data_IF_303213769689
#
_entry.id   IF_303213769689
#
_cell.length_a   1.000
_cell.length_b   1.000
_cell.length_c   1.000
_cell.angle_alpha   90.00
_cell.angle_beta   90.00
_cell.angle_gamma   90.00
#
_symmetry.space_group_name_H-M   'P 1'
#
loop_
_entity.id
_entity.type
_entity.pdbx_description
1 polymer ?
#
# COMPACT_ATOMS: atom_id res chain seq x y z
N UNK A 1 29.29 -7.28 9.63
CA UNK A 1 30.73 -7.08 9.89
C UNK A 1 30.63 -6.03 9.49
N UNK A 2 31.48 -4.81 10.24
CA UNK A 2 32.16 -3.53 10.09
C UNK A 2 33.03 -3.30 8.67
N UNK A 3 32.71 -3.00 7.69
CA UNK A 3 34.24 -3.39 6.35
C UNK A 3 34.91 -1.93 6.18
N UNK A 4 36.43 -1.98 6.27
CA UNK A 4 36.91 -1.31 5.94
C UNK A 4 37.48 -1.07 4.58
N UNK A 5 38.22 0.00 3.96
CA UNK A 5 38.84 -0.50 3.05
C UNK A 5 39.00 -1.89 1.69
N UNK A 6 39.37 -3.01 2.53
CA UNK A 6 39.48 -4.35 2.17
C UNK A 6 39.16 -5.33 2.95
N UNK A 7 37.88 -6.40 2.53
CA UNK A 7 37.52 -7.20 3.06
C UNK A 7 37.46 -8.40 2.66
N UNK A 8 38.14 -9.75 3.71
CA UNK A 8 37.73 -10.97 3.04
C UNK A 8 36.28 -11.71 3.68
N UNK A 9 35.82 -12.10 2.94
CA UNK A 9 34.55 -13.00 3.44
C UNK A 9 34.70 -14.36 4.02
N UNK A 10 34.99 -14.55 5.09
CA UNK A 10 35.59 -15.75 5.39
C UNK A 10 33.76 -16.51 5.05
N UNK A 11 33.77 -17.98 3.92
CA UNK A 11 32.50 -18.53 3.94
C UNK A 11 32.32 -19.76 4.83
N UNK A 12 33.44 -20.06 5.47
CA UNK A 12 33.02 -20.97 6.43
C UNK A 12 32.10 -20.58 7.76
N UNK A 13 32.03 -19.46 8.04
CA UNK A 13 31.14 -18.91 8.73
C UNK A 13 29.27 -19.05 8.55
N UNK A 14 28.96 -20.02 7.24
CA UNK A 14 28.02 -19.61 6.68
C UNK A 14 27.77 -19.06 5.23
N UNK A 15 26.55 -19.07 4.28
CA UNK A 15 26.14 -18.77 3.26
C UNK A 15 25.24 -17.25 3.37
N UNK A 16 24.83 -16.84 4.46
CA UNK A 16 24.59 -15.63 4.36
C UNK A 16 25.41 -14.55 5.46
N UNK A 17 25.75 -13.40 4.63
CA UNK A 17 26.99 -12.34 5.04
C UNK A 17 25.96 -10.84 5.20
N UNK A 18 25.91 -10.38 5.97
CA UNK A 18 25.58 -8.90 6.13
C UNK A 18 26.72 -7.86 6.76
N UNK A 19 27.18 -7.50 6.10
CA UNK A 19 28.24 -5.93 6.18
C UNK A 19 27.72 -4.60 5.93
N UNK A 20 27.89 -3.51 7.19
CA UNK A 20 27.90 -2.34 6.94
C UNK A 20 29.15 -1.43 6.08
N UNK A 21 28.93 -1.03 4.95
CA UNK A 21 29.98 -0.14 4.41
C UNK A 21 30.02 0.66 4.99
N UNK A 22 31.35 1.14 5.30
CA UNK A 22 31.76 2.94 5.87
C UNK A 22 32.38 3.35 4.77
N UNK A 23 33.37 2.63 3.82
CA UNK A 23 34.08 3.31 3.11
C UNK A 23 34.15 2.38 1.75
N UNK A 24 34.63 2.82 0.50
CA UNK A 24 35.13 1.76 -0.83
C UNK A 24 36.05 0.73 -0.37
N UNK A 25 35.49 -0.44 -0.79
CA UNK A 25 35.60 -1.68 -0.64
C UNK A 25 36.12 -2.83 -1.27
N UNK A 26 37.06 -3.40 -1.22
CA UNK A 26 37.55 -4.56 -2.24
C UNK A 26 36.63 -5.66 -1.42
N UNK A 27 36.26 -6.57 -2.18
CA UNK A 27 35.78 -7.86 -1.57
C UNK A 27 37.25 -8.84 -1.94
N UNK A 28 37.42 -9.77 -1.14
CA UNK A 28 37.32 -11.50 -1.27
C UNK A 28 36.93 -12.27 -0.71
N UNK A 29 37.26 -13.63 -1.24
CA UNK A 29 36.41 -14.52 -0.85
C UNK A 29 37.49 -15.57 0.25
N UNK A 30 37.29 -16.14 0.89
CA UNK A 30 38.06 -17.26 1.98
C UNK A 30 37.06 -18.35 1.88
N UNK A 31 37.89 -19.59 2.34
CA UNK A 31 36.82 -21.02 2.50
C UNK A 31 35.90 -21.26 1.62
N UNK A 32 35.96 -21.04 0.50
CA UNK A 32 35.24 -21.54 -0.09
C UNK A 32 35.22 -22.96 -0.76
N UNK A 33 33.86 -23.46 -0.56
CA UNK A 33 33.62 -25.18 -1.06
C UNK A 33 33.04 -25.25 -2.71
N UNK A 34 33.36 -26.48 -3.23
CA UNK A 34 33.11 -27.19 -4.10
C UNK A 34 31.93 -26.76 -4.93
N UNK A 35 30.63 -26.20 -4.26
CA UNK A 35 29.60 -26.04 -4.26
C UNK A 35 28.77 -24.97 -3.44
N UNK A 36 28.49 -23.66 -3.68
CA UNK A 36 28.39 -23.00 -2.47
C UNK A 36 26.91 -22.19 -2.85
N UNK A 37 26.05 -21.51 -2.43
CA UNK A 37 25.05 -20.61 -2.68
C UNK A 37 25.70 -19.38 -1.69
N UNK A 38 25.76 -18.33 -2.07
CA UNK A 38 26.02 -16.98 -0.93
C UNK A 38 25.15 -16.07 -0.88
N UNK A 39 24.60 -15.54 -0.57
CA UNK A 39 23.42 -14.57 -0.34
C UNK A 39 24.38 -13.37 0.74
N UNK A 40 25.25 -12.10 0.15
CA UNK A 40 25.58 -11.06 0.77
C UNK A 40 24.76 -10.02 0.64
N UNK A 41 24.37 -9.14 1.82
CA UNK A 41 23.77 -8.05 2.36
C UNK A 41 24.45 -7.16 2.66
N UNK A 42 24.47 -5.92 1.44
CA UNK A 42 25.48 -4.64 1.75
C UNK A 42 24.31 -3.52 2.61
N UNK A 43 24.85 -3.42 3.59
CA UNK A 43 24.00 -2.08 4.49
C UNK A 43 24.99 -0.91 4.05
N UNK A 44 24.49 0.27 3.77
CA UNK A 44 24.89 1.70 3.63
C UNK A 44 24.81 2.44 4.83
N UNK A 45 26.31 3.21 5.22
CA UNK A 45 26.23 3.96 6.32
C UNK A 45 25.74 4.92 6.01
N UNK A 46 25.54 6.29 7.16
CA UNK A 46 24.70 7.27 6.86
C UNK A 46 25.21 8.47 5.94
N UNK A 47 26.67 7.97 5.44
CA UNK A 47 27.38 8.80 4.86
C UNK A 47 26.52 9.43 3.43
N UNK A 48 26.68 10.58 2.73
CA UNK A 48 26.38 10.97 1.83
C UNK A 48 27.47 10.88 0.56
N UNK A 49 28.33 10.04 1.01
CA UNK A 49 29.38 9.97 0.21
C UNK A 49 29.12 8.81 -0.41
N UNK A 50 28.61 8.74 -1.93
CA UNK A 50 29.23 7.83 -2.92
C UNK A 50 29.79 6.78 -2.45
N UNK A 51 29.26 5.37 -2.26
CA UNK A 51 30.46 3.89 -1.87
C UNK A 51 30.94 2.88 -3.51
N UNK A 52 31.73 2.39 -3.06
CA UNK A 52 31.43 1.70 -4.91
C UNK A 52 32.08 0.21 -3.67
N UNK A 53 31.78 -0.81 -4.39
CA UNK A 53 32.27 -2.62 -4.10
C UNK A 53 32.75 -2.54 -5.40
N UNK A 54 34.65 -2.98 -5.22
CA UNK A 54 35.43 -3.74 -6.21
C UNK A 54 35.16 -5.60 -5.74
N UNK A 55 34.59 -6.20 -6.72
CA UNK A 55 33.97 -7.79 -6.59
C UNK A 55 35.38 -8.25 -7.30
N UNK A 56 35.75 -9.47 -6.63
CA UNK A 56 36.64 -10.17 -7.60
C UNK A 56 36.54 -10.56 -8.99
N UNK A 57 37.52 -10.23 -9.83
CA UNK A 57 37.86 -10.89 -11.13
C UNK A 57 36.73 -12.18 -11.26
N UNK A 58 36.66 -13.00 -10.27
CA UNK A 58 35.96 -14.55 -10.27
C UNK A 58 34.35 -14.23 -10.66
N UNK A 59 34.01 -12.96 -10.18
CA UNK A 59 32.32 -12.61 -9.99
C UNK A 59 31.81 -12.27 -11.89
N UNK A 60 31.18 -13.42 -12.26
CA UNK A 60 31.20 -12.98 -13.87
C UNK A 60 28.85 -12.59 -13.31
N UNK A 61 28.48 -11.29 -13.79
CA UNK A 61 27.56 -11.00 -12.91
C UNK A 61 26.20 -11.20 -14.46
N UNK A 62 25.24 -11.43 -13.78
CA UNK A 62 24.07 -11.36 -14.94
C UNK A 62 23.72 -10.01 -15.69
N UNK A 63 23.67 -10.40 -16.96
CA UNK A 63 24.04 -8.92 -17.83
C UNK A 63 25.45 -8.24 -17.51
N UNK A 64 26.45 -8.81 -17.51
CA UNK A 64 27.80 -8.69 -17.99
C UNK A 64 28.54 -7.65 -16.99
N UNK A 65 27.95 -7.15 -16.11
CA UNK A 65 28.13 -5.75 -15.11
C UNK A 65 27.87 -6.19 -13.62
N UNK A 66 28.47 -5.51 -12.79
CA UNK A 66 28.06 -5.68 -11.06
C UNK A 66 26.92 -4.92 -11.40
N UNK A 67 26.13 -5.10 -10.88
CA UNK A 67 24.66 -3.96 -10.22
C UNK A 67 25.24 -3.12 -9.82
N UNK A 68 24.67 -1.66 -10.20
CA UNK A 68 24.57 -0.45 -9.67
C UNK A 68 24.50 -0.26 -8.28
N UNK A 69 25.55 0.28 -7.56
CA UNK A 69 25.15 0.52 -6.15
C UNK A 69 23.95 1.53 -5.27
N UNK A 70 23.65 1.35 -4.64
CA UNK A 70 22.83 2.83 -4.23
C UNK A 70 23.38 3.77 -3.69
N UNK A 71 23.27 5.02 -4.28
CA UNK A 71 24.30 5.97 -4.08
C UNK A 71 23.76 7.18 -2.88
N UNK A 72 22.70 6.93 -2.75
CA UNK A 72 21.45 7.73 -1.99
C UNK A 72 21.83 7.78 -0.28
N UNK A 73 22.06 8.66 -0.09
CA UNK A 73 22.64 8.99 1.50
C UNK A 73 21.41 9.01 2.64
N UNK A 74 20.69 7.37 2.49
CA UNK A 74 20.08 7.58 4.05
C UNK A 74 20.36 6.10 4.86
N UNK A 75 20.62 6.43 5.89
CA UNK A 75 21.14 5.32 6.89
C UNK A 75 19.94 4.03 6.65
N UNK A 76 20.93 2.75 6.76
CA UNK A 76 20.01 1.52 6.61
C UNK A 76 19.51 0.68 4.58
N UNK A 77 19.97 1.62 3.72
CA UNK A 77 20.13 1.26 2.64
C UNK A 77 20.66 0.24 2.44
N UNK A 78 19.63 -1.44 1.79
CA UNK A 78 20.46 -2.53 2.04
C UNK A 78 20.12 -2.98 0.74
N UNK A 79 21.40 -3.45 -0.30
CA UNK A 79 21.25 -4.21 -1.43
C UNK A 79 21.71 -5.67 -1.17
N UNK A 80 21.04 -6.89 -1.72
CA UNK A 80 20.82 -8.08 -1.35
C UNK A 80 22.02 -8.61 -2.54
N UNK A 81 22.82 -9.40 -2.77
CA UNK A 81 23.46 -10.31 -3.53
C UNK A 81 23.37 -11.64 -3.98
N UNK A 82 22.84 -12.50 -4.81
CA UNK A 82 23.17 -13.68 -4.79
C UNK A 82 24.03 -14.49 -5.58
N UNK A 83 25.18 -15.00 -5.28
CA UNK A 83 26.56 -15.37 -5.86
C UNK A 83 26.54 -17.15 -5.73
N UNK A 84 26.62 -17.40 -6.78
CA UNK A 84 26.70 -19.14 -6.82
C UNK A 84 27.98 -19.42 -7.51
N UNK A 85 28.72 -20.48 -6.35
CA UNK A 85 29.97 -21.55 -7.02
C UNK A 85 29.66 -22.83 -7.57
N UNK A 86 30.56 -23.77 -8.37
CA UNK A 86 30.40 -24.75 -8.80
C UNK A 86 31.92 -25.54 -8.47
N UNK A 87 32.60 -24.35 -8.34
CA UNK A 87 34.64 -24.90 -9.16
C UNK A 87 35.15 -24.24 -7.70
N UNK A 88 34.34 -24.35 -6.50
CA UNK A 88 35.18 -24.00 -5.32
C UNK A 88 35.55 -22.54 -5.59
N UNK A 89 34.81 -21.58 -6.26
CA UNK A 89 35.23 -20.18 -6.16
C UNK A 89 36.21 -19.90 -6.68
N UNK A 90 36.20 -20.67 -7.73
CA UNK A 90 37.05 -19.89 -9.45
C UNK A 90 36.63 -19.52 -9.98
N UNK A 91 35.18 -19.73 -10.18
CA UNK A 91 34.16 -18.83 -10.78
C UNK A 91 33.14 -18.49 -10.01
N UNK A 92 32.16 -17.47 -9.68
CA UNK A 92 30.89 -17.06 -9.54
C UNK A 92 30.21 -16.26 -10.36
N UNK A 93 29.06 -16.75 -10.10
CA UNK A 93 27.94 -15.87 -10.70
C UNK A 93 27.02 -15.86 -10.10
N UNK A 94 26.97 -14.54 -10.74
CA UNK A 94 26.48 -13.16 -9.30
C UNK A 94 25.03 -12.22 -9.98
N UNK A 95 23.96 -12.26 -9.42
CA UNK A 95 22.85 -11.01 -9.69
C UNK A 95 22.42 -10.49 -8.26
N UNK A 96 21.68 -9.16 -8.49
CA UNK A 96 21.21 -8.55 -7.72
C UNK A 96 19.83 -9.01 -7.04
N UNK A 97 19.14 -9.65 -6.39
CA UNK A 97 18.02 -10.06 -5.77
C UNK A 97 17.17 -9.23 -4.93
N UNK A 98 17.52 -8.21 -4.54
CA UNK A 98 17.34 -6.94 -3.46
C UNK A 98 17.83 -6.06 -3.81
N UNK A 99 16.52 -4.88 -4.07
CA UNK A 99 17.35 -3.46 -3.46
C UNK A 99 16.18 -2.64 -2.62
N UNK A 100 17.00 -2.77 -1.79
CA UNK A 100 16.26 -1.33 -0.98
C UNK A 100 16.64 -0.27 -1.24
N UNK A 101 15.94 0.72 -1.72
CA UNK A 101 16.36 2.24 -1.27
C UNK A 101 15.30 2.17 -0.13
N UNK A 102 15.69 3.02 0.47
CA UNK A 102 15.08 3.88 1.54
C UNK A 102 14.80 4.87 0.65
N UNK A 103 14.18 4.98 -0.07
CA UNK A 103 13.36 6.22 -0.87
C UNK A 103 13.10 7.23 -0.18
N UNK A 104 12.87 8.33 0.48
CA UNK A 104 12.47 9.19 1.45
C UNK A 104 11.83 10.54 0.36
N UNK A 105 10.79 10.26 0.72
CA UNK A 105 9.40 11.05 0.12
C UNK A 105 8.86 12.42 0.81
N UNK A 106 8.33 13.44 -0.26
CA UNK A 106 7.67 14.83 0.17
C UNK A 106 6.92 14.39 0.10
N UNK A 107 5.66 14.48 1.22
CA UNK A 107 4.39 13.93 1.26
C UNK A 107 3.49 15.21 1.01
N UNK A 108 2.20 15.21 0.35
CA UNK A 108 1.78 15.76 -0.27
C UNK A 108 0.29 15.50 -0.03
N UNK A 109 -0.79 16.04 0.66
CA UNK A 109 -2.04 16.05 0.58
C UNK A 109 -2.57 17.77 0.25
N UNK A 110 -4.52 16.92 -0.54
CA UNK A 110 -5.21 18.09 -0.81
C UNK A 110 -6.53 17.15 -0.70
N UNK A 111 -7.60 18.18 -1.39
CA UNK A 111 -8.70 17.80 -0.64
C UNK A 111 -9.24 18.37 0.38
N UNK A 112 -10.69 17.23 1.17
CA UNK A 112 -11.08 17.71 2.48
C UNK A 112 -10.33 17.75 3.68
N UNK A 113 -10.33 18.90 4.54
CA UNK A 113 -9.49 18.84 5.88
C UNK A 113 -10.17 19.37 6.52
N UNK A 114 -11.29 19.54 7.10
CA UNK A 114 -12.26 20.16 8.38
C UNK A 114 -11.86 19.58 9.47
N UNK A 115 -11.41 18.70 9.62
CA UNK A 115 -10.08 18.19 11.02
C UNK A 115 -8.87 18.12 11.03
N UNK A 116 -8.58 18.71 9.80
CA UNK A 116 -7.00 19.13 10.18
C UNK A 116 -6.61 17.73 9.95
N UNK A 117 -7.23 16.67 8.98
CA UNK A 117 -5.90 15.58 8.57
C UNK A 117 -5.08 15.65 7.58
N UNK A 118 -5.04 16.69 7.25
CA UNK A 118 -3.84 17.03 5.92
C UNK A 118 -2.32 17.16 7.15
N UNK A 119 -2.31 17.14 8.45
CA UNK A 119 -1.14 17.63 9.17
C UNK A 119 -0.83 18.45 9.44
N UNK A 120 -1.12 20.02 8.41
CA UNK A 120 -0.93 21.30 8.47
C UNK A 120 -0.97 22.22 9.08
N UNK A 121 -1.80 21.95 10.58
CA UNK A 121 -1.67 22.47 11.86
C UNK A 121 -2.82 23.96 11.45
N UNK A 122 -3.84 23.22 10.87
CA UNK A 122 -4.91 23.99 10.14
C UNK A 122 -6.12 23.48 9.42
N UNK A 123 -7.34 23.55 9.62
CA UNK A 123 -8.28 23.13 8.94
C UNK A 123 -8.67 23.43 7.54
N UNK A 124 -8.20 24.25 6.85
CA UNK A 124 -8.36 24.73 5.45
C UNK A 124 -8.44 23.72 4.47
N UNK A 125 -9.42 23.94 3.50
CA UNK A 125 -9.38 22.48 2.68
C UNK A 125 -8.27 23.22 1.00
N UNK A 126 -7.62 22.55 0.82
CA UNK A 126 -6.56 22.89 -0.43
C UNK A 126 -7.05 21.87 -1.63
N UNK A 127 -7.63 22.81 -2.89
CA UNK A 127 -7.98 22.48 -4.39
C UNK A 127 -6.44 21.79 -4.58
N UNK A 128 -5.42 22.25 -4.57
CA UNK A 128 -3.96 21.83 -5.03
C UNK A 128 -2.91 20.95 -3.76
N UNK A 129 -2.11 20.21 -4.13
CA UNK A 129 -1.16 19.70 -3.74
C UNK A 129 -0.70 20.34 -2.47
N UNK A 130 -0.83 20.34 -1.22
CA UNK A 130 0.17 21.02 0.10
C UNK A 130 1.30 19.90 0.64
N UNK A 131 1.86 20.46 0.70
CA UNK A 131 3.24 19.82 1.44
C UNK A 131 3.05 19.07 2.46
N UNK A 132 3.47 18.39 3.58
CA UNK A 132 3.54 17.73 5.08
C UNK A 132 4.91 18.13 5.80
N UNK A 133 4.89 19.19 6.37
CA UNK A 133 6.29 19.00 7.09
C UNK A 133 7.36 19.56 6.43
N UNK A 134 8.75 18.61 6.44
CA UNK A 134 10.01 19.21 5.78
C UNK A 134 10.31 18.05 4.83
N UNK A 135 10.97 18.00 3.60
CA UNK A 135 10.91 17.32 2.86
C UNK A 135 12.07 16.37 3.35
N UNK A 136 11.99 14.60 2.78
CA UNK A 136 12.39 13.94 2.71
C UNK A 136 12.58 12.91 4.12
N UNK A 137 11.37 12.85 4.96
CA UNK A 137 11.66 12.17 6.06
C UNK A 137 9.88 10.87 6.06
N UNK A 138 9.18 10.57 5.40
CA UNK A 138 8.18 9.53 4.88
C UNK A 138 8.64 8.60 3.98
N UNK A 139 8.15 7.47 4.48
CA UNK A 139 8.18 6.03 4.08
C UNK A 139 6.80 5.64 3.21
N UNK A 140 5.76 6.01 4.39
CA UNK A 140 4.31 5.65 3.83
C UNK A 140 3.30 6.38 4.62
N UNK A 141 2.47 6.56 3.51
CA UNK A 141 1.57 7.51 3.99
C UNK A 141 -0.21 6.72 3.50
N UNK A 142 -1.28 6.59 4.65
CA UNK A 142 -2.10 6.47 4.31
C UNK A 142 -3.53 7.21 4.95
N UNK A 143 -4.29 7.44 3.90
CA UNK A 143 -5.74 8.40 4.07
C UNK A 143 -6.86 8.39 4.06
N UNK A 144 -7.35 6.41 4.94
CA UNK A 144 -8.65 6.29 4.53
C UNK A 144 -10.22 7.05 5.44
N UNK A 145 -10.74 7.28 5.04
CA UNK A 145 -12.39 7.90 5.35
C UNK A 145 -12.42 9.31 5.57
N UNK A 146 -11.46 9.71 4.96
CA UNK A 146 -11.11 11.60 4.79
C UNK A 146 -11.00 12.37 6.37
N UNK A 147 -11.21 11.83 6.96
CA UNK A 147 -11.54 12.64 8.50
C UNK A 147 -9.95 12.23 9.50
N UNK A 148 -8.92 11.35 8.52
CA UNK A 148 -7.58 10.83 9.70
C UNK A 148 -6.91 10.42 8.16
N UNK A 149 -5.27 10.48 8.68
CA UNK A 149 -4.50 10.26 8.37
C UNK A 149 -2.93 9.35 9.33
N UNK A 150 -2.40 8.60 8.69
CA UNK A 150 -1.33 7.93 9.28
C UNK A 150 -0.02 7.88 8.66
N UNK A 151 0.83 8.36 8.86
CA UNK A 151 1.91 8.34 7.97
C UNK A 151 3.19 7.68 9.29
N UNK A 152 4.02 7.12 8.16
CA UNK A 152 5.24 6.36 8.82
C UNK A 152 6.26 7.27 8.39
N UNK A 153 7.82 7.29 9.18
CA UNK A 153 8.43 8.16 8.97
C UNK A 153 9.68 6.96 9.15
N UNK A 154 10.97 7.38 8.01
CA UNK A 154 11.65 6.75 8.13
C UNK A 154 12.71 5.84 8.91
N UNK A 155 12.13 6.00 10.21
CA UNK A 155 12.47 5.76 11.59
C UNK A 155 11.86 4.71 11.88
N UNK A 156 11.03 4.44 11.15
CA UNK A 156 9.95 3.31 11.70
C UNK A 156 8.35 3.91 12.38
N UNK A 157 8.79 5.21 13.03
CA UNK A 157 8.07 6.25 13.54
C UNK A 157 6.30 5.87 12.90
N UNK A 158 5.37 5.91 14.19
CA UNK A 158 3.78 6.11 13.04
C UNK A 158 3.28 7.71 13.54
N UNK A 159 3.45 8.21 13.02
CA UNK A 159 2.46 9.41 13.41
C UNK A 159 0.95 9.47 12.91
N UNK A 160 0.05 10.15 13.77
CA UNK A 160 -0.92 10.38 13.19
C UNK A 160 -1.70 11.81 13.34
N UNK A 161 -3.25 12.04 13.01
CA UNK A 161 -3.54 13.12 12.48
C UNK A 161 -4.97 13.40 12.38
N UNK A 162 -5.84 14.08 12.22
CA UNK A 162 -7.17 14.50 12.19
C UNK A 162 -8.65 14.06 13.85
N UNK A 163 -9.15 13.43 12.90
CA UNK A 163 -10.49 13.23 14.16
C UNK A 163 -10.02 11.97 15.28
N UNK A 164 -10.57 12.48 16.38
CA UNK A 164 -10.29 11.24 17.33
C UNK A 164 -11.85 10.69 17.98
N UNK A 165 -12.67 11.20 17.14
CA UNK A 165 -13.77 10.23 17.49
C UNK A 165 -13.72 9.01 17.65
N UNK A 166 -13.83 8.42 19.31
CA UNK A 166 -13.67 6.81 19.74
C UNK A 166 -12.64 6.20 20.08
N UNK A 167 -12.03 7.61 19.81
CA UNK A 167 -9.89 7.05 20.35
C UNK A 167 -9.50 6.88 18.89
N UNK A 168 -10.05 7.14 17.41
CA UNK A 168 -9.81 6.30 16.41
C UNK A 168 -8.42 6.88 16.05
N UNK A 169 -7.57 8.00 16.95
CA UNK A 169 -6.14 8.26 16.56
C UNK A 169 -5.10 7.05 17.44
N UNK A 170 -5.79 6.22 18.19
CA UNK A 170 -4.87 5.40 19.11
C UNK A 170 -3.83 6.35 20.52
N UNK A 171 -3.90 7.67 20.29
CA UNK A 171 -3.42 8.57 21.42
C UNK A 171 -3.24 7.99 22.72
N UNK A 172 -4.27 7.19 23.41
CA UNK A 172 -4.69 6.99 24.64
C UNK A 172 -5.49 8.11 25.48
N UNK A 173 -6.23 9.26 24.96
CA UNK A 173 -6.28 10.29 24.83
C UNK A 173 -8.05 10.49 25.01
N UNK A 174 -8.61 11.56 25.63
CA UNK A 174 -9.78 11.36 25.65
C UNK A 174 -10.52 11.42 24.25
N UNK A 175 -11.36 10.72 23.91
CA UNK A 175 -12.30 10.82 22.83
C UNK A 175 -12.49 12.23 22.19
N UNK A 176 -12.70 12.73 20.86
CA UNK A 176 -13.06 13.81 20.17
C UNK A 176 -11.77 15.12 20.53
N UNK A 177 -10.85 14.45 20.97
CA UNK A 177 -9.68 15.58 21.62
C UNK A 177 -9.26 15.14 19.77
N UNK A 178 -9.58 16.02 18.18
CA UNK A 178 -8.60 15.85 17.41
C UNK A 178 -7.12 16.28 17.16
N UNK A 179 -6.64 16.35 16.25
CA UNK A 179 -5.00 16.76 15.98
C UNK A 179 -5.06 17.09 14.65
N UNK A 180 -4.77 18.21 14.46
CA UNK A 180 -4.76 18.75 13.46
C UNK A 180 -3.23 18.92 13.26
N UNK A 181 -2.16 18.38 13.76
CA UNK A 181 -0.63 17.84 13.80
C UNK A 181 -0.29 16.54 13.70
N UNK A 182 0.84 16.56 13.08
CA UNK A 182 1.12 14.81 13.46
C UNK A 182 1.22 14.57 14.96
N UNK A 183 0.65 13.43 15.29
CA UNK A 183 0.97 12.85 16.84
C UNK A 183 1.51 11.91 16.92
N UNK A 184 2.85 11.27 17.53
CA UNK A 184 3.32 9.31 17.53
C UNK A 184 2.53 9.02 18.20
N UNK A 185 2.73 7.97 17.85
CA UNK A 185 1.95 6.68 18.65
C UNK A 185 3.54 5.61 18.49
N UNK A 186 3.95 5.19 19.87
CA UNK A 186 4.93 4.72 20.24
C UNK A 186 5.06 3.55 19.55
N UNK A 187 6.24 3.15 19.35
CA UNK A 187 6.67 1.31 19.00
C UNK A 187 7.48 2.37 17.57
N UNK A 188 7.97 0.90 16.84
CA UNK A 188 8.81 0.89 15.44
C UNK A 188 7.02 0.13 14.70
N UNK A 189 7.24 0.67 13.68
CA UNK A 189 5.46 0.54 12.56
C UNK A 189 6.11 0.12 11.24
N UNK A 190 5.61 -1.13 10.54
CA UNK A 190 6.31 -1.52 9.18
C UNK A 190 5.10 -1.04 8.12
N UNK A 191 4.07 -0.92 8.64
CA UNK A 191 2.54 -0.74 7.73
C UNK A 191 0.96 0.04 8.65
N UNK A 192 0.79 1.16 8.17
CA UNK A 192 -0.44 1.90 8.89
C UNK A 192 -1.43 1.69 7.60
N UNK A 193 -2.74 1.53 8.21
CA UNK A 193 -3.85 2.07 7.75
C UNK A 193 -4.83 2.50 8.38
N UNK A 194 -5.65 3.71 7.88
CA UNK A 194 -6.60 4.07 8.75
C UNK A 194 -8.12 4.16 8.54
N UNK A 195 -9.21 3.80 9.58
CA UNK A 195 -10.15 4.13 8.89
C UNK A 195 -11.24 4.81 9.24
N UNK A 196 -12.53 5.40 8.81
CA UNK A 196 -13.30 6.41 9.47
C UNK A 196 -13.15 6.67 10.78
N UNK A 197 -13.35 5.40 11.75
CA UNK A 197 -13.37 5.80 12.82
C UNK A 197 -12.42 5.25 13.86
N UNK A 198 -11.31 4.64 13.16
CA UNK A 198 -9.71 3.54 14.19
C UNK A 198 -8.66 3.69 13.34
N UNK A 199 -8.12 2.52 13.43
CA UNK A 199 -6.73 2.01 12.22
C UNK A 199 -6.34 0.87 12.95
N UNK A 200 -5.68 0.52 12.14
CA UNK A 200 -4.67 -0.82 12.28
C UNK A 200 -3.28 -0.98 11.61
N UNK A 201 -2.63 -1.30 12.26
CA UNK A 201 -1.24 -1.43 12.07
C UNK A 201 -0.55 -2.52 12.33
N UNK A 202 0.89 -2.57 11.60
CA UNK A 202 1.80 -3.95 11.54
C UNK A 202 2.65 -3.49 12.20
N UNK A 203 3.26 -3.61 13.52
CA UNK A 203 4.86 -3.31 13.69
C UNK A 203 6.16 -4.24 12.95
N UNK A 204 7.34 -3.81 13.26
CA UNK A 204 8.34 -4.59 12.43
C UNK A 204 8.83 -5.92 13.18
N UNK A 205 8.06 -6.36 13.95
CA UNK A 205 8.30 -7.42 14.45
C UNK A 205 7.05 -8.59 13.81
N UNK A 206 6.03 -7.93 13.09
CA UNK A 206 5.61 -8.88 12.10
C UNK A 206 4.04 -8.83 12.86
N UNK A 207 3.80 -8.09 14.08
CA UNK A 207 2.35 -8.21 15.41
C UNK A 207 1.54 -7.32 14.69
N UNK A 208 0.63 -8.11 14.60
CA UNK A 208 -1.22 -6.71 13.73
C UNK A 208 -1.38 -6.30 15.49
N UNK A 209 -1.91 -4.77 15.13
CA UNK A 209 -2.57 -4.33 16.31
C UNK A 209 -3.69 -3.19 15.59
N UNK A 210 -4.43 -3.21 16.29
CA UNK A 210 -6.13 -2.25 16.02
C UNK A 210 -7.01 -0.94 17.38
N UNK A 211 -6.89 -0.17 17.10
CA UNK A 211 -7.02 0.84 17.75
C UNK A 211 -8.41 1.46 17.18
N UNK A 212 -9.53 2.75 17.86
CA UNK A 212 -10.38 2.97 17.71
C UNK A 212 -11.87 2.71 18.06
N UNK A 213 -13.00 2.04 16.77
CA UNK A 213 -14.54 1.69 17.73
C UNK A 213 -14.46 0.04 17.16
N UNK A 214 -15.32 0.05 17.71
CA UNK A 214 -15.36 -1.87 18.07
C UNK A 214 -16.83 -2.18 17.78
N UNK A 215 -17.74 -1.39 17.01
CA UNK A 215 -19.02 -1.58 17.39
C UNK A 215 -19.89 -2.87 16.86
N UNK A 216 -18.91 -3.25 16.17
CA UNK A 216 -18.93 -4.58 15.13
C UNK A 216 -17.97 -5.75 14.99
N UNK A 217 -17.34 -5.61 16.13
CA UNK A 217 -15.89 -6.30 16.42
C UNK A 217 -14.54 -6.27 15.43
N UNK A 218 -14.56 -4.84 15.05
CA UNK A 218 -13.43 -4.47 14.08
C UNK A 218 -11.81 -4.07 14.83
N UNK A 219 -12.37 -4.53 16.15
CA UNK A 219 -10.80 -4.83 16.87
C UNK A 219 -10.46 -6.13 17.10
N UNK A 220 -10.95 -7.06 16.54
CA UNK A 220 -10.44 -8.36 16.59
C UNK A 220 -10.20 -8.91 18.04
N UNK A 221 -10.87 -8.24 18.89
CA UNK A 221 -10.77 -8.54 20.55
C UNK A 221 -11.40 -9.98 20.83
N UNK A 222 -12.53 -10.80 19.97
CA UNK A 222 -13.46 -11.67 20.69
C UNK A 222 -14.76 -11.12 21.47
N UNK A 223 -15.13 -9.44 21.14
CA UNK A 223 -15.79 -8.73 21.63
C UNK A 223 -16.46 -7.94 20.48
N UNK A 224 -17.73 -7.14 20.57
CA UNK A 224 -18.29 -6.33 20.02
C UNK A 224 -19.21 -5.18 20.80
N UNK A 225 -19.51 -4.08 20.17
CA UNK A 225 -20.57 -3.24 20.56
C UNK A 225 -19.77 -2.02 21.68
N UNK A 226 -20.32 -1.16 22.07
CA UNK A 226 -20.30 0.34 22.57
C UNK A 226 -20.37 -0.25 23.99
N UNK A 227 -19.88 -0.11 24.60
CA UNK A 227 -18.85 0.86 24.63
C UNK A 227 -17.15 0.07 24.68
N UNK A 228 -16.71 -0.76 24.01
CA UNK A 228 -16.00 -2.04 23.63
C UNK A 228 -14.53 -1.01 23.12
N UNK A 229 -15.17 0.57 22.45
CA UNK A 229 -14.29 1.03 21.75
C UNK A 229 -12.24 1.32 22.48
N UNK A 230 -11.49 1.32 21.89
CA UNK A 230 -9.80 0.96 21.89
C UNK A 230 -9.04 2.18 21.88
N UNK A 231 -8.82 3.27 22.69
CA UNK A 231 -8.23 4.79 22.25
C UNK A 231 -6.36 4.36 22.41
N UNK A 232 -6.11 2.95 22.39
CA UNK A 232 -4.86 2.62 22.35
C UNK A 232 -4.60 1.45 21.80
N UNK A 233 -3.55 1.37 20.64
CA UNK A 233 -3.24 0.22 20.17
C UNK A 233 -2.94 -0.79 21.16
N UNK A 234 -4.11 -2.16 20.67
CA UNK A 234 -4.57 -3.65 20.97
C UNK A 234 -4.36 -4.73 20.04
N UNK A 235 -3.00 -5.37 20.66
CA UNK A 235 -2.82 -6.33 19.63
C UNK A 235 -3.75 -7.61 19.10
N UNK A 236 -4.03 -8.19 18.11
CA UNK A 236 -4.56 -9.30 17.31
C UNK A 236 -3.58 -10.27 17.71
N UNK A 237 -4.16 -11.18 17.89
CA UNK A 237 -3.17 -12.73 17.95
C UNK A 237 -2.56 -13.25 16.71
N UNK A 238 -1.70 -13.31 16.84
CA UNK A 238 -0.54 -13.82 15.53
C UNK A 238 0.66 -12.79 15.58
N UNK A 239 1.63 -13.12 14.51
CA UNK A 239 2.78 -12.92 14.58
C UNK A 239 3.39 -12.77 13.20
N UNK A 240 2.64 -13.58 11.97
CA UNK A 240 2.73 -13.54 10.96
C UNK A 240 2.18 -13.17 9.49
N UNK A 241 1.89 -11.51 10.07
CA UNK A 241 1.04 -10.46 9.63
C UNK A 241 2.17 -9.85 8.58
N UNK A 242 1.78 -9.94 7.38
CA UNK A 242 2.28 -9.30 5.90
C UNK A 242 2.81 -7.66 6.61
N UNK A 243 3.94 -7.32 6.63
CA UNK A 243 4.17 -5.83 6.12
C UNK A 243 4.19 -5.35 4.76
N UNK A 244 3.48 -5.78 4.04
CA UNK A 244 3.24 -5.52 2.52
C UNK A 244 2.35 -4.47 3.04
N UNK A 245 1.95 -3.32 2.39
CA UNK A 245 0.85 -2.11 2.30
C UNK A 245 -0.63 -2.94 1.48
N UNK A 246 -0.16 -3.83 0.47
CA UNK A 246 -1.01 -4.46 0.02
C UNK A 246 -1.79 -5.17 0.74
N UNK A 247 -1.47 -5.73 1.83
CA UNK A 247 -2.12 -6.85 2.63
C UNK A 247 -2.72 -6.38 3.75
N UNK A 248 -2.97 -4.78 3.85
CA UNK A 248 -4.11 -4.66 5.45
C UNK A 248 -4.62 -3.93 5.37
N UNK A 249 -5.90 -3.99 5.29
CA UNK A 249 -7.05 -2.32 4.83
C UNK A 249 -7.74 -2.43 6.18
N UNK A 250 -8.36 -1.48 6.00
CA UNK A 250 -9.81 -1.17 6.94
C UNK A 250 -10.47 -0.26 6.00
N UNK A 251 -11.98 -0.71 5.99
CA UNK A 251 -12.63 0.09 5.40
C UNK A 251 -13.87 0.47 6.54
N UNK A 252 -14.29 1.86 6.11
CA UNK A 252 -14.74 3.14 6.76
C UNK A 252 -14.76 2.40 8.30
N UNK A 253 -15.33 1.94 9.10
CA UNK A 253 -15.82 1.80 10.57
C UNK A 253 -15.99 -0.22 10.87
N UNK A 254 -16.05 -0.54 9.66
CA UNK A 254 -16.84 -2.29 9.64
C UNK A 254 -15.88 -3.41 9.26
N UNK A 255 -15.42 -3.17 8.72
CA UNK A 255 -14.82 -4.58 8.23
C UNK A 255 -13.28 -4.40 8.00
N UNK A 256 -12.35 -5.17 8.34
CA UNK A 256 -11.33 -5.20 8.43
C UNK A 256 -10.13 -6.74 7.54
N UNK A 257 -9.51 -6.55 6.48
CA UNK A 257 -8.40 -7.61 5.90
C UNK A 257 -7.00 -7.46 6.62
N UNK A 258 -6.53 -8.64 6.26
CA UNK A 258 -5.14 -9.00 6.22
C UNK A 258 -4.94 -9.74 5.80
N UNK A 259 -3.55 -9.87 5.41
CA UNK A 259 -2.88 -11.49 4.91
C UNK A 259 -1.91 -11.55 5.57
N UNK A 260 -1.10 -12.86 5.76
CA UNK A 260 -0.14 -13.27 6.46
C UNK A 260 0.96 -14.01 5.27
N UNK A 261 2.18 -13.93 5.99
CA UNK A 261 3.52 -14.08 4.96
C UNK A 261 3.39 -15.34 3.93
N UNK A 262 2.44 -16.14 4.87
CA UNK A 262 1.79 -17.38 4.06
C UNK A 262 0.94 -17.37 2.88
N UNK A 263 0.31 -16.26 2.51
CA UNK A 263 -0.69 -15.69 1.58
C UNK A 263 -1.82 -16.00 1.79
N UNK A 264 -1.97 -16.17 3.03
CA UNK A 264 -3.65 -16.39 3.61
C UNK A 264 -4.21 -14.56 3.82
N UNK A 265 -5.56 -15.19 3.13
CA UNK A 265 -6.72 -13.61 3.70
C UNK A 265 -7.28 -14.13 4.80
N UNK A 266 -7.47 -12.82 5.47
CA UNK A 266 -7.99 -13.36 6.86
C UNK A 266 -8.66 -11.84 6.93
N UNK A 267 -10.61 -11.75 7.37
CA UNK A 267 -11.19 -10.66 7.31
C UNK A 267 -11.98 -11.11 8.36
N UNK A 268 -12.67 -9.56 8.87
CA UNK A 268 -12.89 -9.60 10.54
C UNK A 268 -14.08 -8.61 10.35
N UNK A 269 -15.17 -8.35 11.15
CA UNK A 269 -16.24 -7.26 10.78
C UNK A 269 -17.59 -7.29 10.99
N UNK A 270 -18.59 -6.44 10.28
CA UNK A 270 -19.20 -6.07 10.40
C UNK A 270 -19.89 -7.66 9.70
N UNK A 271 -19.76 -7.82 8.21
CA UNK A 271 -20.20 -8.38 7.47
C UNK A 271 -21.88 -8.53 6.90
N UNK A 272 -22.38 -7.49 7.10
CA UNK A 272 -23.77 -7.19 6.41
C UNK A 272 -23.83 -7.38 4.83
N UNK A 273 -23.10 -7.20 4.17
CA UNK A 273 -22.84 -7.38 2.72
C UNK A 273 -22.05 -8.49 2.22
N UNK A 274 -21.74 -9.59 3.20
CA UNK A 274 -20.83 -10.64 2.96
C UNK A 274 -19.67 -10.44 2.40
N UNK A 275 -19.16 -9.22 2.97
CA UNK A 275 -17.69 -8.49 2.20
C UNK A 275 -16.78 -9.42 3.10
N UNK A 276 -16.67 -10.23 3.83
CA UNK A 276 -15.69 -11.30 4.30
C UNK A 276 -15.58 -12.16 3.98
N UNK A 277 -16.14 -12.79 2.93
CA UNK A 277 -15.87 -13.71 1.99
C UNK A 277 -16.11 -14.77 2.57
N UNK A 278 -17.15 -15.09 3.59
CA UNK A 278 -17.21 -16.75 4.06
C UNK A 278 -18.61 -16.98 3.93
N UNK A 279 -19.25 -17.00 2.99
CA UNK A 279 -20.03 -17.47 2.15
C UNK A 279 -21.36 -17.37 2.93
N UNK A 280 -21.74 -16.31 3.72
CA UNK A 280 -22.47 -15.94 4.64
C UNK A 280 -22.81 -14.12 4.80
N UNK A 281 -22.90 -13.70 5.85
CA UNK A 281 -23.71 -12.66 6.44
C UNK A 281 -23.10 -12.64 7.88
N UNK A 282 -22.65 -13.39 8.52
CA UNK A 282 -22.28 -13.35 9.88
C UNK A 282 -21.26 -12.63 10.41
N UNK A 283 -21.40 -11.67 11.67
CA UNK A 283 -20.34 -10.91 11.63
C UNK A 283 -19.39 -11.84 12.82
N UNK A 284 -17.86 -11.15 12.37
CA UNK A 284 -16.91 -12.10 13.09
C UNK A 284 -16.01 -10.91 13.90
N UNK A 285 -15.86 -10.77 15.07
CA UNK A 285 -15.11 -10.76 16.10
C UNK A 285 -13.67 -10.88 16.34
N UNK A 286 -13.04 -11.81 15.47
CA UNK A 286 -12.20 -12.41 15.43
C UNK A 286 -11.67 -12.73 13.82
N UNK A 287 -9.98 -12.61 13.70
CA UNK A 287 -9.90 -13.02 12.59
C UNK A 287 -10.32 -14.19 11.97
N UNK A 288 -10.99 -14.39 10.65
CA UNK A 288 -11.65 -15.79 9.92
C UNK A 288 -10.90 -15.77 8.85
N UNK A 289 -10.73 -17.00 8.32
CA UNK A 289 -9.92 -17.09 7.28
C UNK A 289 -10.70 -17.10 5.91
N UNK A 290 -10.61 -16.40 4.31
CA UNK A 290 -10.99 -16.63 3.28
C UNK A 290 -10.52 -17.43 2.69
N UNK A 291 -11.73 -18.58 2.61
CA UNK A 291 -11.01 -20.12 1.91
C UNK A 291 -10.10 -20.72 2.74
N UNK A 292 -9.52 -21.76 1.81
CA UNK A 292 -8.14 -22.44 2.62
C UNK A 292 -6.91 -21.86 1.27
N UNK A 293 -7.24 -21.18 0.85
CA UNK A 293 -6.45 -20.75 -0.28
C UNK A 293 -4.55 -19.95 0.15
N UNK A 294 -3.76 -19.79 -0.25
CA UNK A 294 -2.61 -19.57 0.35
C UNK A 294 -1.72 -18.76 -0.89
N UNK A 295 -3.01 -18.25 -1.77
CA UNK A 295 -2.29 -17.73 -2.77
C UNK A 295 -2.72 -15.80 -3.09
N UNK A 296 -2.97 -15.17 -2.27
CA UNK A 296 -3.71 -14.26 -2.40
C UNK A 296 -2.57 -13.16 -2.05
N UNK A 297 -2.66 -12.88 -3.28
CA UNK A 297 -1.13 -11.58 -3.40
C UNK A 297 -1.45 -10.29 -3.11
N UNK A 298 -2.73 -9.62 -3.34
CA UNK A 298 -3.35 -8.21 -2.44
C UNK A 298 -5.34 -8.67 -2.34
N UNK A 299 -5.32 -8.03 -1.69
CA UNK A 299 -6.67 -7.53 -1.70
C UNK A 299 -7.02 -6.16 -1.01
N UNK A 300 -8.22 -5.25 -1.70
CA UNK A 300 -8.41 -4.06 -1.43
C UNK A 300 -10.41 -3.93 -1.04
N UNK A 301 -10.23 -3.31 0.12
CA UNK A 301 -11.80 -2.86 -0.37
C UNK A 301 -12.26 -1.74 -1.05
N UNK A 302 -13.52 -1.99 -1.72
CA UNK A 302 -13.91 -0.97 -2.12
C UNK A 302 -14.84 -0.04 -1.33
N UNK A 303 -15.26 1.09 -1.15
CA UNK A 303 -16.31 2.04 -0.30
C UNK A 303 -17.31 1.43 0.02
N UNK A 304 -18.16 0.59 -0.87
CA UNK A 304 -19.25 0.40 -0.87
C UNK A 304 -19.73 -0.89 -0.41
N UNK A 305 -18.29 -1.47 0.66
CA UNK A 305 -18.77 -2.80 1.08
C UNK A 305 -18.65 -4.19 0.43
N UNK A 306 -17.60 -3.85 -0.93
CA UNK A 306 -17.13 -4.65 -1.54
C UNK A 306 -15.66 -5.35 -1.40
N UNK A 307 -15.53 -6.00 -2.14
CA UNK A 307 -13.80 -6.26 -1.78
C UNK A 307 -13.75 -6.95 -3.32
N UNK A 308 -12.21 -6.99 -3.36
CA UNK A 308 -11.00 -6.88 -4.64
C UNK A 308 -10.21 -7.80 -4.33
N UNK A 309 -9.38 -8.59 -4.76
CA UNK A 309 -8.21 -9.51 -4.24
C UNK A 309 -7.62 -9.76 -6.15
N UNK A 310 -6.90 -9.77 -6.10
CA UNK A 310 -5.31 -10.51 -7.15
C UNK A 310 -5.01 -11.66 -6.33
N UNK A 311 -4.72 -12.86 -7.23
CA UNK A 311 -3.83 -14.30 -6.57
C UNK A 311 -2.22 -13.83 -7.80
N UNK A 312 -1.36 -14.66 -6.50
CA UNK A 312 -0.19 -15.03 -7.66
C UNK A 312 -0.08 -15.06 -9.16
N UNK A 313 -0.75 -16.60 -9.59
CA UNK A 313 -1.72 -16.62 -10.62
C UNK A 313 -1.98 -15.36 -11.79
N UNK A 314 -2.05 -14.07 -11.08
CA UNK A 314 -2.67 -12.68 -11.71
C UNK A 314 -4.46 -13.09 -12.02
N UNK A 315 -5.07 -13.91 -11.37
CA UNK A 315 -6.73 -13.64 -11.09
C UNK A 315 -7.09 -12.96 -10.34
N UNK A 316 -7.97 -11.97 -10.98
CA UNK A 316 -8.59 -11.22 -10.16
C UNK A 316 -9.99 -11.26 -9.90
N UNK A 317 -10.38 -11.20 -8.17
CA UNK A 317 -11.84 -11.90 -7.58
C UNK A 317 -12.26 -10.31 -6.74
N UNK A 318 -14.12 -10.82 -7.11
CA UNK A 318 -14.67 -9.39 -5.93
C UNK A 318 -15.49 -10.42 -5.46
N UNK A 319 -15.89 -9.95 -4.24
CA UNK A 319 -17.24 -10.21 -3.00
C UNK A 319 -17.89 -9.15 -2.52
N UNK A 320 -18.57 -9.74 -2.11
CA UNK A 320 -19.58 -8.03 -1.10
C UNK A 320 -20.71 -7.69 -1.81
N UNK A 321 -20.83 -6.61 -1.99
CA UNK A 321 -22.12 -5.48 -2.01
C UNK A 321 -21.78 -5.85 -3.55
N UNK A 322 -23.20 -5.50 -4.33
CA UNK A 322 -23.64 -5.43 -5.76
C UNK A 322 -24.43 -4.50 -5.54
N UNK A 323 -24.02 -3.59 -6.68
CA UNK A 323 -25.64 -2.89 -7.60
C UNK A 323 -24.70 -2.03 -8.37
N UNK A 324 -25.29 -1.94 -9.51
CA UNK A 324 -24.93 -1.30 -10.45
C UNK A 324 -23.36 -1.67 -11.30
N UNK A 325 -23.06 -3.05 -10.91
CA UNK A 325 -22.24 -3.51 -11.68
C UNK A 325 -20.57 -3.25 -10.64
N UNK A 326 -20.76 -2.94 -9.67
CA UNK A 326 -19.80 -2.87 -8.64
C UNK A 326 -18.59 -3.74 -8.51
N UNK A 327 -19.39 -5.45 -8.90
CA UNK A 327 -18.11 -6.35 -8.58
C UNK A 327 -17.36 -6.44 -10.35
N UNK A 328 -18.04 -6.12 -11.41
CA UNK A 328 -17.05 -6.45 -12.10
C UNK A 328 -17.34 -8.04 -13.07
N UNK A 329 -18.83 -8.36 -12.72
CA UNK A 329 -18.71 -9.57 -13.02
C UNK A 329 -20.05 -10.01 -13.99
N UNK A 330 -20.29 -9.17 -14.61
CA UNK A 330 -21.33 -9.34 -16.05
C UNK A 330 -22.87 -9.46 -15.01
N UNK A 331 -22.76 -9.63 -14.05
CA UNK A 331 -23.91 -9.51 -13.46
C UNK A 331 -24.35 -8.18 -12.32
N UNK A 332 -25.61 -8.54 -11.79
CA UNK A 332 -25.75 -7.57 -10.51
C UNK A 332 -26.45 -8.32 -9.18
N UNK A 333 -25.68 -9.35 -8.85
CA UNK A 333 -25.68 -10.62 -8.15
C UNK A 333 -24.76 -10.13 -7.17
N UNK A 334 -24.98 -10.11 -5.60
CA UNK A 334 -24.42 -9.95 -4.60
C UNK A 334 -23.96 -11.25 -4.18
N UNK A 335 -22.35 -11.40 -3.88
CA UNK A 335 -21.42 -12.39 -3.38
C UNK A 335 -21.26 -12.36 -1.89
N UNK A 336 -21.08 -13.64 -1.31
CA UNK A 336 -20.74 -13.53 0.05
C UNK A 336 -19.54 -14.47 0.03
N UNK A 337 -18.63 -14.83 -0.83
CA UNK A 337 -17.98 -15.53 -1.03
C UNK A 337 -16.46 -15.30 -2.31
N UNK A 338 -15.30 -15.02 -2.60
CA UNK A 338 -14.73 -14.97 -3.37
C UNK A 338 -15.30 -15.64 -5.01
N UNK A 339 -15.73 -14.76 -6.33
CA UNK A 339 -16.18 -15.07 -7.52
C UNK A 339 -14.83 -14.36 -8.63
N UNK A 340 -14.65 -15.21 -9.90
CA UNK A 340 -13.30 -14.56 -10.13
C UNK A 340 -14.00 -13.88 -11.11
N UNK A 341 -13.64 -12.51 -11.56
CA UNK A 341 -13.54 -11.57 -12.84
C UNK A 341 -13.22 -12.41 -13.95
N UNK A 342 -14.06 -12.31 -15.01
CA UNK A 342 -13.85 -12.87 -16.19
C UNK A 342 -12.18 -14.45 -16.39
N UNK A 343 -11.19 -14.65 -16.94
CA UNK A 343 -10.88 -15.58 -17.46
C UNK A 343 -9.03 -14.99 -17.28
N UNK A 344 -9.45 -13.62 -17.56
CA UNK A 344 -7.48 -12.94 -17.57
C UNK A 344 -6.64 -13.68 -16.37
N UNK A 345 -5.65 -13.52 -16.69
CA UNK A 345 -4.75 -14.07 -15.52
C UNK A 345 -2.99 -13.47 -15.28
N UNK A 346 -3.29 -12.07 -16.22
CA UNK A 346 -2.74 -10.88 -16.16
C UNK A 346 -3.12 -9.74 -15.06
N UNK A 347 -3.62 -9.65 -14.04
CA UNK A 347 -4.01 -8.60 -13.73
C UNK A 347 -3.06 -8.32 -12.47
N UNK A 348 -2.52 -7.07 -12.34
CA UNK A 348 -1.51 -6.41 -11.61
C UNK A 348 -1.97 -5.83 -10.64
N UNK A 349 -2.70 -4.89 -10.53
CA UNK A 349 -3.32 -4.16 -8.94
C UNK A 349 -4.60 -3.80 -9.49
N UNK A 350 -5.43 -3.85 -8.32
CA UNK A 350 -6.22 -3.07 -8.40
C UNK A 350 -7.13 -1.97 -7.37
N UNK A 351 -8.41 -0.87 -7.44
CA UNK A 351 -8.35 0.09 -6.90
C UNK A 351 -9.86 0.03 -6.69
N UNK A 352 -10.25 -0.48 -5.41
CA UNK A 352 -11.57 -0.45 -5.11
C UNK A 352 -12.29 0.79 -4.91
N UNK A 353 -13.23 1.50 -5.80
CA UNK A 353 -13.65 2.63 -5.34
C UNK A 353 -14.97 2.45 -4.31
N UNK A 354 -15.88 3.48 -4.09
CA UNK A 354 -17.71 3.38 -3.03
C UNK A 354 -18.45 2.83 -4.40
N UNK A 355 -18.50 3.16 -5.21
CA UNK A 355 -19.44 2.75 -6.57
C UNK A 355 -18.66 2.73 -7.85
N UNK A 356 -17.60 2.72 -8.28
CA UNK A 356 -16.60 2.34 -9.24
C UNK A 356 -15.14 1.77 -9.04
N UNK A 357 -14.82 0.62 -9.38
CA UNK A 357 -13.59 0.33 -9.54
C UNK A 357 -12.60 0.18 -10.51
N UNK A 358 -11.46 0.15 -10.88
CA UNK A 358 -10.53 -0.01 -11.45
C UNK A 358 -9.14 -1.15 -11.16
N UNK A 359 -8.33 -1.24 -12.29
CA UNK A 359 -7.64 -2.31 -12.48
C UNK A 359 -6.52 -2.07 -13.67
N UNK A 360 -5.43 -2.64 -13.19
CA UNK A 360 -4.44 -2.87 -14.26
C UNK A 360 -3.94 -3.88 -14.37
N UNK A 361 -3.70 -4.76 -16.15
CA UNK A 361 -3.27 -5.51 -16.28
C UNK A 361 -1.19 -5.32 -16.54
N UNK A 362 -0.71 -6.19 -16.03
CA UNK A 362 1.01 -6.89 -16.73
C UNK A 362 1.30 -6.02 -17.84
N UNK A 363 0.73 -5.77 -18.74
CA UNK A 363 0.35 -5.15 -20.20
C UNK A 363 0.59 -3.40 -20.21
N UNK A 364 0.14 -2.82 -19.16
CA UNK A 364 0.02 -1.83 -18.43
C UNK A 364 -1.17 -0.73 -19.29
N UNK A 365 -2.25 -2.22 -19.81
CA UNK A 365 -3.72 -1.65 -19.59
C UNK A 365 -4.47 -1.28 -18.23
N UNK A 366 -5.23 -0.37 -18.81
CA UNK A 366 -6.23 0.13 -17.51
C UNK A 366 -7.83 0.04 -18.10
N UNK A 367 -8.16 -0.88 -16.70
CA UNK A 367 -9.64 -1.30 -17.06
C UNK A 367 -11.34 -0.42 -15.66
N UNK A 368 -11.84 -0.13 -15.87
CA UNK A 368 -12.99 0.54 -15.17
C UNK A 368 -13.91 0.26 -15.25
N UNK A 369 -15.08 -0.44 -14.03
CA UNK A 369 -16.01 -0.68 -14.22
C UNK A 369 -16.89 -0.11 -12.87
N UNK A 370 -18.41 -0.67 -12.93
CA UNK A 370 -19.44 -0.13 -11.70
C UNK A 370 -19.99 1.61 -12.73
N UNK A 371 -20.22 2.43 -11.31
CA UNK A 371 -21.65 3.13 -11.82
C UNK A 371 -20.30 4.03 -12.63
N UNK A 372 -21.23 5.42 -13.36
CA UNK A 372 -20.64 6.26 -14.31
C UNK A 372 -21.36 7.47 -13.75
N UNK A 373 -21.99 7.99 -12.58
CA UNK A 373 -23.16 8.59 -12.41
C UNK A 373 -22.20 10.14 -12.87
N UNK A 374 -20.97 10.25 -12.48
CA UNK A 374 -20.03 11.58 -12.05
C UNK A 374 -18.93 11.59 -12.98
N UNK A 375 -18.75 10.57 -13.90
CA UNK A 375 -17.77 10.10 -15.23
C UNK A 375 -16.50 8.96 -14.68
N UNK A 376 -17.12 8.43 -13.37
CA UNK A 376 -15.79 7.78 -12.98
C UNK A 376 -15.02 6.13 -13.66
N UNK A 377 -15.71 5.93 -14.86
CA UNK A 377 -15.36 5.23 -15.57
C UNK A 377 -14.13 5.62 -16.30
N UNK A 378 -13.94 6.66 -17.13
CA UNK A 378 -13.08 7.46 -17.40
C UNK A 378 -13.01 7.14 -19.11
N UNK A 379 -14.23 6.78 -19.67
CA UNK A 379 -13.93 6.68 -21.19
C UNK A 379 -14.88 7.23 -21.95
N UNK A 380 -14.67 9.11 -21.59
CA UNK A 380 -15.23 10.09 -22.16
C UNK A 380 -16.43 9.96 -22.11
N UNK A 381 -17.52 9.23 -21.13
CA UNK A 381 -18.92 9.46 -21.68
C UNK A 381 -19.30 10.02 -19.92
N UNK A 382 -20.32 10.12 -19.64
CA UNK A 382 -20.82 10.11 -17.94
C UNK A 382 -22.45 9.98 -18.19
N UNK A 383 -22.60 9.74 -16.55
CA UNK A 383 -23.93 10.14 -16.37
C UNK A 383 -24.74 11.36 -15.61
N UNK A 384 -25.50 11.77 -15.74
CA UNK A 384 -26.30 12.67 -15.60
C UNK A 384 -26.71 12.98 -13.99
N UNK A 385 -25.58 12.10 -13.09
CA UNK A 385 -25.66 12.21 -11.70
C UNK A 385 -26.55 10.63 -11.51
N UNK A 386 -27.01 9.92 -12.10
CA UNK A 386 -27.86 8.71 -11.45
C UNK A 386 -27.24 7.64 -12.04
N UNK A 387 -27.18 6.81 -10.85
CA UNK A 387 -25.80 5.70 -10.81
C UNK A 387 -25.99 5.04 -11.94
N UNK A 388 -27.30 4.69 -12.07
CA UNK A 388 -27.76 3.63 -12.98
C UNK A 388 -27.13 3.96 -14.91
N UNK A 389 -27.61 4.93 -14.83
CA UNK A 389 -27.14 5.59 -16.09
C UNK A 389 -25.47 5.57 -17.05
N UNK A 390 -25.34 4.57 -17.73
CA UNK A 390 -24.16 4.46 -18.39
C UNK A 390 -22.90 4.05 -17.53
N UNK A 391 -23.39 3.07 -16.52
CA UNK A 391 -22.50 2.14 -15.35
C UNK A 391 -22.53 0.51 -16.15
N UNK A 392 -20.94 0.11 -15.69
CA UNK A 392 -20.82 -1.36 -16.58
C UNK A 392 -20.55 -2.33 -15.36
N UNK A 393 -20.80 -3.45 -15.84
CA UNK A 393 -20.98 -4.40 -15.09
C UNK A 393 -19.62 -5.64 -15.35
N UNK A 394 -19.33 -5.23 -16.31
CA UNK A 394 -17.68 -5.42 -16.73
C UNK A 394 -16.53 -4.63 -16.84
N UNK A 395 -15.12 -5.46 -16.38
CA UNK A 395 -14.59 -4.52 -16.88
C UNK A 395 -14.71 -3.63 -18.66
N UNK A 396 -14.19 -2.20 -18.73
CA UNK A 396 -14.20 -1.63 -19.82
C UNK A 396 -12.54 -0.85 -19.96
N UNK A 397 -11.94 -1.21 -21.06
CA UNK A 397 -10.41 -0.53 -20.89
C UNK A 397 -10.53 1.03 -21.07
N UNK A 398 -9.71 1.44 -20.63
CA UNK A 398 -9.12 3.31 -20.72
C UNK A 398 -8.27 2.89 -21.67
N UNK A 399 -7.87 3.83 -22.90
CA UNK A 399 -6.63 4.32 -23.50
C UNK A 399 -5.83 4.28 -22.89
N UNK A 400 -4.39 3.79 -23.54
CA UNK A 400 -3.46 3.71 -23.25
C UNK A 400 -2.73 2.19 -22.47
N UNK A 401 -1.35 2.15 -22.38
CA UNK A 401 -0.37 1.48 -21.67
C UNK A 401 0.51 1.36 -21.03
N UNK A 402 0.47 2.40 -20.31
CA UNK A 402 1.45 2.68 -19.18
C UNK A 402 0.84 2.92 -18.21
N UNK A 403 -0.51 2.58 -17.77
CA UNK A 403 -1.11 2.56 -16.32
C UNK A 403 0.14 1.53 -15.67
N UNK A 404 -0.16 1.94 -14.44
CA UNK A 404 0.73 1.39 -13.38
C UNK A 404 -0.23 1.05 -12.25
N UNK A 405 -0.37 2.14 -11.36
CA UNK A 405 -1.42 1.74 -10.07
C UNK A 405 -2.44 2.45 -9.84
N UNK A 406 -3.55 2.18 -10.08
CA UNK A 406 -5.41 2.65 -9.91
C UNK A 406 -5.35 2.92 -8.69
N UNK A 407 -6.41 3.78 -8.31
CA UNK A 407 -6.71 4.43 -6.96
C UNK A 407 -8.09 4.80 -7.15
N UNK A 408 -8.93 4.54 -5.70
CA UNK A 408 -9.80 5.11 -6.41
C UNK A 408 -10.92 5.64 -5.06
N UNK A 409 -11.32 7.40 -4.94
CA UNK A 409 -11.68 7.40 -3.95
C UNK A 409 -13.84 7.31 -4.11
N UNK A 410 -14.41 7.88 -3.28
CA UNK A 410 -15.96 7.86 -3.63
C UNK A 410 -16.51 8.08 -4.88
N UNK A 411 -16.02 9.07 -5.78
CA UNK A 411 -16.90 9.23 -6.74
C UNK A 411 -15.66 10.07 -7.96
N UNK A 412 -14.58 9.79 -7.48
CA UNK A 412 -13.29 9.86 -8.57
C UNK A 412 -12.42 8.75 -8.69
N UNK A 413 -11.58 8.65 -9.68
CA UNK A 413 -10.89 7.16 -9.74
C UNK A 413 -9.41 8.18 -10.54
N UNK A 414 -8.32 7.44 -10.69
CA UNK A 414 -7.07 7.94 -10.60
C UNK A 414 -6.21 6.27 -10.85
N UNK A 415 -5.42 6.79 -11.96
CA UNK A 415 -4.13 6.06 -11.74
C UNK A 415 -2.73 6.83 -12.43
N UNK A 416 -1.73 6.25 -11.81
CA UNK A 416 -0.45 6.71 -12.19
C UNK A 416 0.02 5.89 -13.41
N UNK A 417 0.81 7.00 -14.03
CA UNK A 417 1.83 6.06 -14.99
C UNK A 417 3.22 5.58 -15.02
N UNK A 418 3.58 4.44 -15.61
CA UNK A 418 5.18 4.33 -15.11
C UNK A 418 6.44 5.66 -15.38
N UNK A 419 5.66 6.50 -16.19
CA UNK A 419 6.48 7.65 -16.37
C UNK A 419 6.31 8.19 -14.71
N UNK A 420 5.44 8.05 -14.06
CA UNK A 420 5.97 9.24 -12.93
C UNK A 420 4.80 9.99 -12.60
N UNK A 421 3.52 10.16 -14.11
CA UNK A 421 2.67 11.06 -14.21
C UNK A 421 1.44 10.56 -13.71
N UNK A 422 0.60 11.23 -12.97
CA UNK A 422 -0.35 10.63 -12.23
C UNK A 422 -1.78 11.64 -12.90
N UNK A 423 -2.56 10.69 -13.13
CA UNK A 423 -4.25 11.03 -13.63
C UNK A 423 -5.79 10.80 -13.43
N UNK A 424 -6.01 11.56 -13.18
CA UNK A 424 -7.32 11.54 -12.40
C UNK A 424 -8.78 11.60 -13.33
N UNK A 425 -10.10 11.27 -12.90
CA UNK A 425 -11.32 11.69 -13.62
C UNK A 425 -12.23 11.29 -12.72
N UNK A 426 -13.78 11.46 -13.12
CA UNK A 426 -14.54 11.76 -12.16
C UNK A 426 -15.53 12.76 -11.43
N UNK A 427 -15.77 13.05 -9.99
CA UNK A 427 -15.84 13.94 -9.38
C UNK A 427 -14.80 15.07 -8.92
N UNK A 428 -14.77 16.52 -9.21
CA UNK A 428 -13.67 16.91 -8.20
C UNK A 428 -14.38 17.71 -7.19
N UNK A 429 -14.94 17.42 -6.60
CA UNK A 429 -15.81 18.06 -5.28
C UNK A 429 -14.98 18.26 -4.46
N UNK A 430 -14.79 18.96 -3.97
CA UNK A 430 -13.54 19.44 -2.73
C UNK A 430 -11.61 19.74 -3.05
N UNK A 431 -12.18 19.56 -4.49
CA UNK A 431 -10.75 19.46 -5.39
C UNK A 431 -10.22 18.32 -5.09
N UNK A 432 -10.96 16.93 -5.11
CA UNK A 432 -9.69 15.76 -4.59
C UNK A 432 -9.23 15.67 -6.01
N UNK A 433 -9.37 15.87 -7.04
CA UNK A 433 -8.45 15.68 -8.18
C UNK A 433 -6.88 16.52 -7.97
N UNK A 434 -6.86 17.47 -7.13
CA UNK A 434 -5.96 18.51 -6.93
C UNK A 434 -5.37 19.33 -8.09
N UNK A 435 -6.56 19.82 -9.31
CA UNK A 435 -6.19 20.36 -10.39
C UNK A 435 -6.36 21.91 -10.20
N UNK A 436 -6.37 22.41 -8.65
CA UNK A 436 -6.46 23.74 -8.50
C UNK A 436 -8.15 24.72 -9.21
N UNK A 437 -9.34 23.55 -9.13
CA UNK A 437 -10.58 23.73 -8.95
C UNK A 437 -11.24 22.67 -8.57
N UNK A 438 -12.82 23.32 -8.35
CA UNK A 438 -13.67 22.26 -7.59
C UNK A 438 -15.02 22.23 -8.36
N UNK A 439 -15.77 21.51 -8.04
CA UNK A 439 -16.47 20.60 -9.09
C UNK A 439 -17.19 20.56 -10.17
N UNK A 440 -16.04 20.37 -10.71
CA UNK A 440 -16.01 20.35 -12.22
C UNK A 440 -15.91 18.11 -11.97
N UNK A 441 -16.53 17.93 -13.13
CA UNK A 441 -16.78 16.70 -13.26
C UNK A 441 -15.61 16.07 -14.97
N UNK A 442 -15.11 14.91 -14.67
CA UNK A 442 -14.28 15.06 -15.69
C UNK A 442 -14.59 13.30 -16.24
N UNK A 443 -15.03 13.22 -17.55
CA UNK A 443 -15.10 12.45 -18.09
C UNK A 443 -14.02 11.46 -18.49
N UNK A 444 -12.73 11.71 -18.80
CA UNK A 444 -11.33 11.34 -19.24
C UNK A 444 -10.67 11.62 -18.30
N UNK A 445 -9.46 10.93 -18.30
CA UNK A 445 -7.93 10.79 -17.29
C UNK A 445 -7.77 12.63 -17.88
N UNK A 446 -7.53 13.07 -16.60
CA UNK A 446 -6.52 14.18 -16.82
C UNK A 446 -5.36 14.64 -15.60
N UNK A 447 -4.34 14.89 -16.21
CA UNK A 447 -2.82 14.90 -15.40
C UNK A 447 -2.76 16.02 -14.31
N UNK A 448 -2.96 15.64 -13.54
CA UNK A 448 -1.88 16.16 -12.38
C UNK A 448 -0.83 16.76 -12.56
N UNK A 449 -0.24 17.79 -12.54
CA UNK A 449 0.77 18.37 -13.22
C UNK A 449 1.90 18.05 -11.91
N UNK A 450 3.42 17.77 -12.29
CA UNK A 450 4.26 17.04 -11.43
C UNK A 450 4.49 15.75 -11.72
N UNK A 451 5.60 15.13 -11.26
CA UNK A 451 6.37 13.92 -11.22
C UNK A 451 6.19 13.13 -9.73
N UNK A 452 5.40 12.05 -9.72
CA UNK A 452 4.83 11.29 -8.33
C UNK A 452 5.77 9.90 -7.81
N UNK A 453 5.70 9.77 -6.90
CA UNK A 453 6.46 8.64 -7.16
C UNK A 453 5.58 7.25 -7.35
N UNK A 454 6.43 6.17 -7.89
CA UNK A 454 5.77 5.06 -8.69
C UNK A 454 6.03 4.17 -7.43
N UNK A 455 6.58 3.76 -6.12
CA UNK A 455 6.67 2.71 -5.83
C UNK A 455 5.00 2.62 -4.88
N UNK A 456 4.75 1.27 -4.54
CA UNK A 456 3.48 0.87 -3.72
C UNK A 456 3.40 1.60 -2.36
N UNK A 457 4.16 2.30 -2.04
CA UNK A 457 4.51 2.43 -0.63
C UNK A 457 4.27 3.81 -0.26
N UNK A 458 3.97 4.85 -2.02
CA UNK A 458 4.18 6.08 -1.63
C UNK A 458 2.81 6.40 -2.05
N UNK A 459 1.34 5.80 -2.25
CA UNK A 459 0.26 6.58 -2.75
C UNK A 459 -0.47 6.08 -2.22
N UNK A 460 -1.59 6.45 -1.74
CA UNK A 460 -2.90 6.05 -0.81
C UNK A 460 -3.49 6.99 -0.91
N UNK A 461 -4.70 7.12 -2.31
CA UNK A 461 -5.69 7.64 -2.40
C UNK A 461 -7.22 6.89 -2.25
N UNK A 462 -7.24 6.77 -1.11
CA UNK A 462 -8.96 5.97 -0.71
C UNK A 462 -9.62 7.29 -0.31
N UNK A 463 -9.69 8.29 0.06
CA UNK A 463 -10.06 9.56 0.87
C UNK A 463 -11.70 9.56 -0.10
N UNK A 464 -12.98 10.29 0.37
CA UNK A 464 -14.00 9.91 -0.31
C UNK A 464 -13.80 11.76 -1.25
N UNK A 465 -13.03 12.20 -0.87
CA UNK A 465 -12.78 13.86 -1.13
C UNK A 465 -11.26 14.05 -1.35
N UNK A 466 -10.58 13.66 -1.08
CA UNK A 466 -9.12 13.67 -1.08
C UNK A 466 -8.09 12.84 -1.24
N UNK A 467 -7.08 13.04 -1.45
CA UNK A 467 -5.95 12.50 -2.01
C UNK A 467 -4.43 12.73 -1.19
N UNK A 468 -3.90 12.06 -1.22
CA UNK A 468 -2.48 11.34 -0.99
C UNK A 468 -1.56 10.95 -2.20
N UNK A 469 -0.30 11.94 -2.07
CA UNK A 469 0.81 11.49 -2.57
C UNK A 469 2.09 11.78 -2.45
N UNK A 470 3.22 11.17 -2.91
CA UNK A 470 4.21 11.30 -2.69
C UNK A 470 5.39 11.47 -3.40
N UNK A 471 6.43 12.49 -3.59
CA UNK A 471 7.17 13.13 -4.49
C UNK A 471 8.70 12.72 -3.90
N UNK A 472 9.18 12.00 -4.72
CA UNK A 472 10.93 11.37 -4.04
C UNK A 472 11.56 12.77 -4.01
#
# INVERSE_FOLDING_TARGET
ITVTATTTIDLSAGNMITFNQSADTTISFANTETAMDVTIIRVKDTSTTARTITWPDSVKWDGGSAPTLISKSVAGDSQQFQLITRDSGLTWYGWETYKRDVITFTAFRWGYNVVGADGSNNTTQYSSPVQLGAAGNWKQVDAEGGNRSGIIDTSDNLWVMGDNQYGGLGLNGSPNAHKSSPTQIPGSWAVVTQGSYGGQGIKTDGTLWAWGYNGFGNLAQNTSGNPTSLSSPTQIPGTTWSSDINHIQQIKNTDNLAIKTDGTLWMWGRNNEGVLGQNNRTKYSSPVQVGTQTTWQMATFGGGANCFAIKTDGTLWSWGYESYGYLGQNQNTQKSSPTQIGANTNWADVGGGAYASCATKTDGTLWTWGSNAFGELGANFSGNGSMSTNSRSSPIQIPGTTWLRPFSGKHWMGCLKTDGTWWGWGSNYYGALGLNQNEIRYSSPVQLPGTWATDRETIVARDHYGAWSMQE
#
